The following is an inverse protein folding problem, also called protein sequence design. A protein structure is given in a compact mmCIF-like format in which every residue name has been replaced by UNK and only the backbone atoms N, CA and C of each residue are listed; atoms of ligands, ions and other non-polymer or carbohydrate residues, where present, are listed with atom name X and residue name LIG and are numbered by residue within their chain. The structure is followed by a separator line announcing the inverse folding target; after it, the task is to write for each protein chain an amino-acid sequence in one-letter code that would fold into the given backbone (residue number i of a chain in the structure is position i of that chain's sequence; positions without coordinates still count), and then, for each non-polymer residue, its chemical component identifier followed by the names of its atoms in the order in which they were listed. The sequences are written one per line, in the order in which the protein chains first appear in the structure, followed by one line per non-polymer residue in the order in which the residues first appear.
data_IF_833830872042
#
_entry.id   IF_833830872042
#
_cell.length_a   1.000
_cell.length_b   1.000
_cell.length_c   1.000
_cell.angle_alpha   90.00
_cell.angle_beta   90.00
_cell.angle_gamma   90.00
#
_symmetry.space_group_name_H-M   'P 1'
#
loop_
_entity.id
_entity.type
_entity.pdbx_description
1 polymer ?
#
# COMPACT_ATOMS: atom_id res chain seq x y z
N UNK A 1 -27.06 39.62 49.68
CA UNK A 1 -25.52 40.62 49.92
C UNK A 1 -25.00 39.56 48.79
N UNK A 2 -25.01 39.48 47.24
CA UNK A 2 -24.19 38.33 46.56
C UNK A 2 -23.00 38.73 46.86
N UNK A 3 -22.43 37.16 46.93
CA UNK A 3 -20.65 36.85 46.71
C UNK A 3 -20.45 36.80 45.17
N UNK A 4 -19.48 37.45 45.26
CA UNK A 4 -18.33 38.39 44.00
C UNK A 4 -17.59 36.84 43.71
N UNK A 5 -17.25 36.63 42.11
CA UNK A 5 -16.37 35.82 41.57
C UNK A 5 -14.90 36.14 42.27
N UNK A 6 -13.86 34.92 41.77
CA UNK A 6 -12.68 35.07 42.22
C UNK A 6 -12.09 35.27 40.96
N UNK A 7 -10.94 35.45 40.87
CA UNK A 7 -9.83 35.79 40.57
C UNK A 7 -9.21 34.77 39.57
N UNK A 8 -9.14 34.69 38.20
CA UNK A 8 -8.61 33.64 37.26
C UNK A 8 -7.04 33.67 37.02
N UNK A 9 -6.87 32.03 37.06
CA UNK A 9 -5.12 31.53 37.32
C UNK A 9 -4.82 31.76 36.01
N UNK A 10 -3.36 32.73 35.28
CA UNK A 10 -3.09 32.92 33.90
C UNK A 10 -1.55 31.58 34.02
N UNK A 11 -1.85 31.17 33.79
CA UNK A 11 -0.66 30.17 32.95
C UNK A 11 0.22 30.46 32.27
N UNK A 12 1.29 30.91 32.95
CA UNK A 12 2.54 31.52 32.72
C UNK A 12 3.49 30.18 31.39
N UNK A 13 3.58 30.19 30.35
CA UNK A 13 4.51 29.67 29.79
C UNK A 13 5.86 29.95 29.91
N UNK A 14 6.80 28.86 30.70
CA UNK A 14 8.18 29.03 30.82
C UNK A 14 8.76 28.71 29.25
N UNK A 15 9.56 29.84 28.72
CA UNK A 15 10.33 29.60 27.58
C UNK A 15 11.87 28.88 28.19
N UNK A 16 12.17 27.80 28.44
CA UNK A 16 13.69 27.48 28.34
C UNK A 16 14.50 27.87 27.17
N UNK A 17 15.15 28.93 27.16
CA UNK A 17 16.22 28.71 25.78
C UNK A 17 17.70 28.00 27.25
N UNK A 18 17.94 26.92 26.30
CA UNK A 18 18.66 25.97 26.28
C UNK A 18 19.95 27.02 25.25
N UNK A 19 21.33 26.43 25.69
CA UNK A 19 22.44 26.85 25.03
C UNK A 19 22.36 26.37 23.14
N UNK A 20 23.24 27.28 22.62
CA UNK A 20 23.28 27.49 21.07
C UNK A 20 24.52 26.22 20.69
N UNK A 21 23.30 25.26 20.17
CA UNK A 21 24.44 24.21 19.26
C UNK A 21 25.20 24.89 17.97
N UNK A 22 26.94 24.49 17.81
CA UNK A 22 27.67 24.97 17.37
C UNK A 22 27.07 25.13 15.50
N UNK A 23 27.17 26.05 14.97
CA UNK A 23 26.25 26.21 13.46
C UNK A 23 27.21 25.28 12.34
N UNK A 24 28.37 24.14 12.83
CA UNK A 24 28.93 23.32 11.83
C UNK A 24 28.68 21.92 12.29
N UNK A 25 27.34 21.43 11.98
CA UNK A 25 27.47 19.60 11.94
C UNK A 25 26.96 19.60 10.83
N UNK A 26 28.06 18.42 10.10
CA UNK A 26 27.12 18.23 8.90
C UNK A 26 26.24 17.95 7.91
N UNK A 27 25.91 19.16 6.87
CA UNK A 27 24.81 18.36 5.90
C UNK A 27 24.55 17.67 5.30
N UNK A 28 24.63 16.65 5.80
CA UNK A 28 23.97 14.95 4.97
C UNK A 28 23.00 15.28 4.04
N UNK A 29 22.97 14.80 2.97
CA UNK A 29 22.09 14.95 1.87
C UNK A 29 20.41 14.70 2.48
N UNK A 30 19.77 15.94 2.55
CA UNK A 30 18.30 15.45 2.16
C UNK A 30 17.96 14.60 1.26
N UNK A 31 17.19 13.74 1.48
CA UNK A 31 16.67 12.88 0.58
C UNK A 31 16.52 13.29 -0.73
N UNK A 32 16.47 12.52 -1.74
CA UNK A 32 16.40 12.67 -3.46
C UNK A 32 14.80 12.13 -3.49
N UNK A 33 13.98 12.00 -2.78
CA UNK A 33 12.73 12.18 -3.04
C UNK A 33 11.72 13.21 -2.37
N UNK A 34 10.94 14.19 -3.11
CA UNK A 34 9.98 15.07 -2.46
C UNK A 34 8.85 14.75 -2.28
N UNK A 35 8.29 14.69 -1.23
CA UNK A 35 6.93 14.36 -0.89
C UNK A 35 5.89 15.87 -0.75
N UNK A 36 4.66 15.79 -1.89
CA UNK A 36 3.82 16.39 -1.89
C UNK A 36 2.76 16.54 -1.03
N UNK A 37 2.18 16.88 -0.36
CA UNK A 37 0.54 16.17 0.40
C UNK A 37 -0.09 17.16 0.31
N UNK A 38 -1.44 16.83 -0.18
CA UNK A 38 -2.75 17.98 -0.08
C UNK A 38 -3.69 17.35 0.73
N UNK A 39 -4.05 17.67 1.88
CA UNK A 39 -4.69 17.49 3.09
C UNK A 39 -6.68 16.90 2.33
N UNK A 40 -6.64 15.74 2.71
CA UNK A 40 -7.62 15.14 2.33
C UNK A 40 -7.96 15.02 0.76
N UNK A 41 -7.37 14.98 -0.12
CA UNK A 41 -7.10 14.62 -1.31
C UNK A 41 -6.56 13.37 -1.53
N UNK A 42 -4.91 13.37 -1.29
CA UNK A 42 -3.90 12.51 -0.96
C UNK A 42 -2.47 13.02 -1.37
N UNK A 43 -1.50 12.21 -1.41
CA UNK A 43 0.31 13.14 -1.47
C UNK A 43 0.90 12.29 -3.12
N UNK A 44 1.92 13.15 -3.12
CA UNK A 44 2.24 12.74 -4.60
C UNK A 44 4.22 12.87 -4.23
N UNK A 45 4.29 11.72 -4.48
CA UNK A 45 6.33 11.22 -4.10
C UNK A 45 6.79 11.22 -5.53
N UNK A 46 7.93 12.34 -5.31
CA UNK A 46 8.67 13.02 -6.96
C UNK A 46 10.33 12.21 -6.41
N UNK A 47 10.47 11.86 -7.96
CA UNK A 47 12.26 11.96 -7.90
C UNK A 47 13.09 12.94 -8.11
N UNK A 48 13.90 13.63 -7.31
CA UNK A 48 14.39 14.61 -7.18
C UNK A 48 15.34 15.15 -8.05
N UNK A 49 16.00 14.38 -8.41
CA UNK A 49 17.47 14.49 -9.48
C UNK A 49 16.89 14.54 -10.73
N UNK A 50 15.84 13.81 -11.05
CA UNK A 50 15.27 13.42 -12.71
C UNK A 50 14.22 14.09 -13.28
N UNK A 51 14.79 15.55 -12.59
CA UNK A 51 14.20 16.58 -12.64
C UNK A 51 12.74 16.93 -12.49
N UNK A 52 12.34 16.24 -11.23
CA UNK A 52 10.79 16.22 -9.93
C UNK A 52 10.60 15.19 -11.15
N UNK A 53 10.33 14.14 -11.45
CA UNK A 53 9.61 13.22 -12.18
C UNK A 53 8.68 12.32 -10.68
N UNK A 54 7.52 12.73 -11.28
CA UNK A 54 6.58 12.23 -10.37
C UNK A 54 6.55 10.68 -10.29
N UNK A 55 6.84 10.08 -9.45
CA UNK A 55 7.04 8.60 -9.23
C UNK A 55 5.43 8.04 -8.37
N UNK A 56 4.32 8.47 -8.07
CA UNK A 56 3.42 7.93 -7.51
C UNK A 56 2.38 9.21 -6.80
N UNK A 57 1.34 8.74 -7.30
CA UNK A 57 0.07 9.70 -6.75
C UNK A 57 -0.40 8.86 -5.64
N UNK A 58 -0.76 9.00 -4.31
CA UNK A 58 -1.94 8.59 -3.66
C UNK A 58 -2.95 9.27 -3.56
N UNK A 59 -4.37 8.21 -3.52
CA UNK A 59 -5.40 8.83 -3.91
C UNK A 59 -6.82 9.02 -2.41
N UNK A 60 -6.26 9.95 -1.72
CA UNK A 60 -6.90 9.06 -0.13
C UNK A 60 -8.57 9.40 -0.77
N UNK A 61 -9.36 10.39 -1.57
CA UNK A 61 -10.67 10.73 -1.59
C UNK A 61 -11.05 9.99 -2.68
N UNK A 62 -11.55 8.95 -2.33
CA UNK A 62 -12.23 7.92 -3.94
C UNK A 62 -13.85 8.30 -3.49
N UNK A 63 -14.40 8.40 -2.45
CA UNK A 63 -15.53 8.27 -1.93
C UNK A 63 -16.92 8.91 -2.66
N UNK A 64 -16.30 10.07 -4.34
CA UNK A 64 -17.26 10.10 -5.73
C UNK A 64 -17.17 9.11 -6.56
N UNK A 65 -16.58 7.71 -6.56
CA UNK A 65 -16.48 6.98 -6.84
C UNK A 65 -17.91 5.91 -6.89
N UNK A 66 -18.73 5.35 -7.79
CA UNK A 66 -20.11 4.66 -7.02
C UNK A 66 -19.61 3.67 -6.29
N UNK A 67 -21.34 3.30 -5.34
CA UNK A 67 -20.84 2.64 -4.37
C UNK A 67 -20.70 0.92 -4.53
N UNK A 68 -21.00 0.55 -5.78
CA UNK A 68 -20.85 -1.36 -6.16
C UNK A 68 -19.19 -1.30 -6.91
N UNK A 69 -18.03 0.55 -7.08
CA UNK A 69 -17.51 -0.11 -7.21
C UNK A 69 -16.34 -0.18 -5.55
N UNK A 70 -16.94 -0.16 -4.66
CA UNK A 70 -15.94 -0.28 -3.19
C UNK A 70 -15.20 0.71 -3.00
N UNK A 71 -15.42 2.36 -3.20
CA UNK A 71 -14.30 2.93 -2.93
C UNK A 71 -13.43 2.78 -1.98
N UNK A 72 -12.33 3.28 -2.23
CA UNK A 72 -11.32 3.01 -1.45
C UNK A 72 -9.73 3.75 -1.80
N UNK A 73 -8.89 4.01 -1.14
CA UNK A 73 -7.76 4.92 -1.21
C UNK A 73 -6.52 3.69 -1.94
N UNK A 74 -5.67 4.53 -3.28
CA UNK A 74 -5.26 3.68 -3.84
C UNK A 74 -3.92 4.35 -4.41
N UNK A 75 -2.90 3.77 -5.09
CA UNK A 75 -2.00 4.71 -5.96
C UNK A 75 -2.31 4.26 -7.16
N UNK A 76 -2.72 5.49 -8.15
CA UNK A 76 -2.68 5.77 -9.42
C UNK A 76 -2.50 7.22 -9.52
N UNK A 77 -1.45 7.75 -10.62
CA UNK A 77 -0.96 6.77 -11.46
C UNK A 77 0.53 6.73 -10.11
N UNK A 78 1.30 5.13 -10.99
CA UNK A 78 2.55 4.96 -10.68
C UNK A 78 3.34 5.09 -11.72
N UNK A 79 4.87 5.33 -11.82
CA UNK A 79 5.44 5.64 -12.84
C UNK A 79 6.86 4.37 -12.83
N UNK A 80 7.48 4.53 -13.32
CA UNK A 80 8.99 4.23 -13.11
C UNK A 80 9.98 5.13 -12.76
N UNK A 81 10.73 5.13 -12.72
CA UNK A 81 11.72 6.24 -12.62
C UNK A 81 12.21 7.27 -13.71
N UNK A 82 12.32 6.56 -14.72
CA UNK A 82 11.95 7.07 -16.32
C UNK A 82 10.87 7.95 -16.50
N UNK A 83 9.52 7.68 -15.96
CA UNK A 83 8.48 8.03 -16.20
C UNK A 83 7.20 6.83 -17.08
N UNK A 84 7.77 6.07 -17.20
CA UNK A 84 6.60 5.01 -17.59
C UNK A 84 5.29 4.49 -16.84
N UNK A 85 4.08 4.64 -17.46
CA UNK A 85 3.23 4.16 -16.84
C UNK A 85 2.80 2.86 -16.53
N UNK A 86 2.63 2.27 -15.09
CA UNK A 86 3.26 1.10 -14.61
C UNK A 86 1.50 0.66 -14.68
N UNK A 87 0.29 1.61 -13.78
CA UNK A 87 -0.78 1.34 -12.84
C UNK A 87 -1.73 1.65 -13.75
N UNK A 88 -3.16 0.92 -13.82
CA UNK A 88 -4.24 1.13 -14.72
C UNK A 88 -5.21 1.66 -13.69
N UNK A 89 -6.19 2.66 -13.95
CA UNK A 89 -7.58 3.13 -12.89
C UNK A 89 -8.36 2.97 -13.77
N UNK A 90 -9.57 2.35 -13.13
CA UNK A 90 -10.68 2.27 -13.60
C UNK A 90 -11.07 1.53 -15.13
N UNK A 91 -10.40 0.80 -15.48
CA UNK A 91 -10.39 0.09 -16.90
C UNK A 91 -12.04 -0.51 -17.16
N UNK A 92 -12.48 -0.12 -18.66
CA UNK A 92 -13.83 -0.43 -19.00
C UNK A 92 -14.12 -1.87 -18.42
N UNK A 93 -13.30 -2.82 -18.09
CA UNK A 93 -13.45 -4.27 -18.24
C UNK A 93 -13.70 -4.36 -16.37
N UNK A 94 -13.12 -3.68 -15.45
CA UNK A 94 -13.13 -3.71 -14.59
C UNK A 94 -12.78 -2.00 -13.62
N UNK A 95 -14.01 -1.39 -13.41
CA UNK A 95 -14.13 0.05 -13.07
C UNK A 95 -13.48 0.00 -11.81
N UNK A 96 -13.59 -0.96 -10.57
CA UNK A 96 -13.32 -1.56 -9.54
C UNK A 96 -11.68 -1.63 -8.88
N UNK A 97 -11.00 -1.55 -10.40
CA UNK A 97 -9.70 -1.70 -10.02
C UNK A 97 -9.17 -0.37 -10.31
N UNK A 98 -8.09 -0.12 -9.30
CA UNK A 98 -7.59 1.38 -9.00
C UNK A 98 -5.89 1.71 -8.95
N UNK A 99 -5.40 1.24 -10.03
CA UNK A 99 -3.89 1.44 -9.67
C UNK A 99 -2.87 -0.04 -8.71
N UNK A 100 -2.91 0.34 -7.73
CA UNK A 100 -2.26 0.29 -6.36
C UNK A 100 -2.72 0.02 -5.28
N UNK A 101 -3.82 -1.00 -4.66
CA UNK A 101 -4.28 -1.08 -3.46
C UNK A 101 -4.69 -2.12 -2.77
N UNK A 102 -5.32 -1.92 -1.62
CA UNK A 102 -5.86 -3.14 -0.66
C UNK A 102 -7.46 -2.92 -0.90
N UNK A 103 -7.56 -4.49 -1.29
CA UNK A 103 -9.18 -5.24 -1.85
C UNK A 103 -9.22 -6.39 -0.84
N UNK A 104 -10.69 -6.66 -0.89
CA UNK A 104 -11.31 -7.68 0.31
C UNK A 104 -12.61 -7.62 -0.52
N UNK A 105 -12.64 -9.15 -0.59
CA UNK A 105 -13.82 -9.36 -1.40
C UNK A 105 -15.28 -9.48 -0.11
N UNK A 106 -15.13 -10.06 1.17
CA UNK A 106 -15.93 -10.39 2.32
C UNK A 106 -15.82 -9.56 3.43
N UNK A 107 -16.26 -8.64 4.05
CA UNK A 107 -16.07 -8.13 5.41
C UNK A 107 -17.55 -8.56 6.07
N UNK A 108 -17.34 -9.75 6.50
CA UNK A 108 -18.58 -10.08 7.20
C UNK A 108 -19.87 -10.21 5.71
N UNK A 109 -20.77 -9.23 5.94
CA UNK A 109 -21.69 -9.75 4.78
C UNK A 109 -21.77 -8.55 3.62
N UNK A 110 -20.44 -7.45 3.76
CA UNK A 110 -20.12 -6.71 2.97
C UNK A 110 -19.18 -6.74 2.03
N UNK A 111 -19.18 -6.50 0.35
CA UNK A 111 -18.20 -6.29 -0.29
C UNK A 111 -17.20 -5.49 -0.19
N UNK A 112 -16.01 -5.48 -0.25
CA UNK A 112 -14.83 -4.07 0.03
C UNK A 112 -14.14 -3.95 -1.30
N UNK A 113 -14.28 -5.24 -2.63
CA UNK A 113 -13.05 -5.63 -3.67
C UNK A 113 -14.40 -4.40 -4.96
N UNK A 114 -15.49 -4.29 -4.98
CA UNK A 114 -16.46 -4.04 -5.85
C UNK A 114 -17.45 -5.02 -7.01
N UNK A 115 -17.75 -4.60 -7.72
CA UNK A 115 -18.24 -5.45 -8.68
C UNK A 115 -19.35 -6.56 -8.13
N UNK A 116 -19.82 -7.86 -8.97
CA UNK A 116 -20.68 -9.07 -8.67
C UNK A 116 -20.45 -9.41 -7.51
N UNK A 117 -21.12 -10.30 -7.08
CA UNK A 117 -21.04 -11.27 -6.08
C UNK A 117 -20.81 -12.91 -6.54
N UNK A 118 -19.52 -13.57 -6.22
CA UNK A 118 -19.32 -14.73 -6.72
C UNK A 118 -20.26 -16.18 -5.63
N UNK A 119 -21.07 -16.72 -6.44
CA UNK A 119 -22.12 -17.22 -5.26
C UNK A 119 -21.86 -18.58 -5.72
N UNK A 120 -21.17 -19.39 -4.72
CA UNK A 120 -20.93 -20.92 -5.08
C UNK A 120 -21.97 -21.72 -5.31
N UNK A 121 -23.03 -21.54 -5.27
CA UNK A 121 -24.06 -22.52 -4.95
C UNK A 121 -25.16 -22.09 -6.51
N UNK A 122 -24.29 -21.26 -7.11
CA UNK A 122 -24.84 -21.26 -8.24
C UNK A 122 -23.51 -20.90 -9.96
N UNK A 123 -22.25 -21.08 -9.05
CA UNK A 123 -20.71 -20.85 -9.76
C UNK A 123 -21.30 -20.21 -11.02
N UNK A 124 -21.63 -18.68 -10.27
CA UNK A 124 -21.61 -17.17 -10.59
C UNK A 124 -21.49 -16.14 -10.59
N UNK A 125 -21.14 -15.05 -10.87
CA UNK A 125 -21.09 -13.54 -10.46
C UNK A 125 -22.40 -12.90 -10.44
N UNK A 126 -22.84 -12.41 -9.17
CA UNK A 126 -24.05 -11.89 -9.83
C UNK A 126 -24.26 -10.23 -8.86
N UNK A 127 -24.65 -9.83 -9.76
CA UNK A 127 -24.98 -8.22 -8.87
C UNK A 127 -26.00 -7.99 -8.05
N UNK A 128 -25.67 -7.56 -6.79
CA UNK A 128 -26.39 -7.76 -5.17
C UNK A 128 -26.38 -6.49 -5.01
N UNK A 129 -27.41 -5.24 -5.38
CA UNK A 129 -27.41 -4.27 -4.92
C UNK A 129 -27.46 -3.62 -3.54
N UNK A 130 -26.52 -2.94 -3.37
CA UNK A 130 -26.59 -1.85 -1.52
C UNK A 130 -25.80 -3.00 -0.85
N UNK A 131 -24.60 -3.74 -1.53
CA UNK A 131 -24.03 -4.73 -0.50
C UNK A 131 -22.69 -4.63 -0.76
N UNK A 132 -22.29 -3.19 -1.08
CA UNK A 132 -20.41 -2.93 -0.92
C UNK A 132 -20.69 -1.59 -0.04
N UNK A 133 -19.35 -1.98 0.65
CA UNK A 133 -18.61 -0.86 1.58
C UNK A 133 -17.99 -0.04 0.97
N UNK A 134 -17.00 0.68 1.57
CA UNK A 134 -16.11 1.56 1.57
C UNK A 134 -14.79 1.78 2.39
N UNK A 135 -13.65 1.67 2.10
CA UNK A 135 -12.62 2.46 2.85
C UNK A 135 -12.67 3.65 3.01
N UNK A 136 -12.64 4.46 3.99
CA UNK A 136 -13.03 5.68 4.06
C UNK A 136 -11.42 6.07 4.85
N UNK A 137 -11.00 7.42 3.86
CA UNK A 137 -9.47 7.90 4.83
C UNK A 137 -10.49 8.96 5.63
N UNK A 138 -9.84 8.96 6.84
CA UNK A 138 -9.97 9.96 7.76
C UNK A 138 -9.00 10.80 8.13
N UNK A 139 -7.99 10.60 8.39
CA UNK A 139 -6.65 11.83 8.28
C UNK A 139 -5.37 11.24 7.81
N UNK A 140 -4.11 12.07 7.62
CA UNK A 140 -3.23 11.69 7.21
C UNK A 140 -2.31 11.64 8.92
N UNK A 141 -1.39 11.14 9.32
CA UNK A 141 -0.87 11.03 10.83
C UNK A 141 0.14 11.29 10.85
N UNK A 142 0.93 11.31 9.82
CA UNK A 142 2.93 11.32 9.91
C UNK A 142 2.75 11.78 8.15
N UNK A 143 3.79 13.04 8.14
CA UNK A 143 4.37 13.36 6.70
C UNK A 143 5.70 13.85 7.43
N UNK A 144 6.67 13.02 6.99
CA UNK A 144 7.73 13.17 7.19
C UNK A 144 8.89 12.91 6.80
N UNK A 145 10.60 13.64 6.62
CA UNK A 145 11.30 13.40 5.52
C UNK A 145 12.33 12.15 6.81
N UNK A 146 12.43 11.39 5.76
CA UNK A 146 13.42 10.22 6.80
C UNK A 146 15.06 10.36 6.17
N UNK A 147 15.88 10.32 6.98
CA UNK A 147 17.82 10.48 6.61
C UNK A 147 17.78 9.91 4.80
N UNK A 148 16.88 8.69 4.72
CA UNK A 148 17.24 8.33 3.63
C UNK A 148 15.73 7.96 2.80
N UNK A 149 15.02 8.97 2.99
CA UNK A 149 13.39 8.69 2.19
C UNK A 149 12.38 9.85 3.15
N UNK A 150 11.39 9.40 2.71
CA UNK A 150 9.92 9.97 3.63
C UNK A 150 8.90 8.85 3.68
N UNK A 151 8.31 9.58 4.53
CA UNK A 151 6.83 8.67 5.16
C UNK A 151 5.88 9.31 5.46
N UNK A 152 4.68 8.54 4.89
CA UNK A 152 3.56 8.98 5.33
C UNK A 152 2.26 8.00 6.16
N UNK A 153 2.08 8.44 6.60
CA UNK A 153 1.09 7.70 7.90
C UNK A 153 -0.35 8.42 7.96
N UNK A 154 -1.23 7.31 7.72
CA UNK A 154 -2.76 7.44 7.69
C UNK A 154 -3.79 6.45 8.82
N UNK A 155 -4.92 7.30 8.76
CA UNK A 155 -5.90 6.32 9.24
C UNK A 155 -7.08 5.86 8.39
N UNK A 156 -7.94 5.01 8.22
CA UNK A 156 -9.26 4.77 7.64
C UNK A 156 -10.36 4.40 8.66
N UNK A 157 -11.14 4.63 7.99
CA UNK A 157 -12.93 3.76 8.46
C UNK A 157 -12.80 2.92 7.90
N UNK A 158 -13.27 1.43 7.92
CA UNK A 158 -14.36 0.66 6.54
C UNK A 158 -15.57 1.08 7.08
N UNK A 159 -16.46 1.59 6.31
CA UNK A 159 -18.04 1.67 6.54
C UNK A 159 -18.83 0.31 5.61
N UNK A 160 -19.44 -0.49 5.96
CA UNK A 160 -20.58 -1.58 6.10
C UNK A 160 -21.17 -0.73 4.96
N UNK A 161 -22.10 -1.99 4.07
CA UNK A 161 -22.82 -1.85 3.46
C UNK A 161 -24.15 -0.47 3.99
N UNK A 162 -23.92 -0.59 5.09
CA UNK A 162 -24.96 0.48 6.12
C UNK A 162 -24.58 1.71 6.43
N UNK A 163 -23.34 2.18 5.78
CA UNK A 163 -22.61 3.03 6.68
C UNK A 163 -22.00 2.62 7.85
N UNK A 164 -22.35 1.63 8.43
CA UNK A 164 -21.92 1.59 10.14
C UNK A 164 -20.18 1.32 10.15
N UNK A 165 -19.20 1.98 10.92
CA UNK A 165 -17.99 1.33 11.28
C UNK A 165 -17.94 0.06 11.14
N UNK A 166 -16.85 -1.08 10.72
CA UNK A 166 -16.97 -1.92 11.00
C UNK A 166 -15.19 -2.38 11.24
N UNK A 167 -14.46 -1.83 10.71
CA UNK A 167 -12.76 -1.65 10.34
C UNK A 167 -12.25 -0.30 11.01
N UNK A 168 -11.04 -0.26 11.97
CA UNK A 168 -10.27 0.88 11.98
C UNK A 168 -9.07 0.40 11.75
N UNK A 169 -8.39 0.96 10.07
CA UNK A 169 -7.19 0.49 10.08
C UNK A 169 -6.10 1.68 10.04
N UNK A 170 -5.28 1.44 9.90
CA UNK A 170 -4.07 2.39 9.86
C UNK A 170 -2.73 1.89 9.29
N UNK A 171 -2.57 2.89 8.40
CA UNK A 171 -1.82 2.54 7.12
C UNK A 171 -0.31 3.57 6.98
N UNK A 172 0.83 2.53 6.71
CA UNK A 172 2.32 3.34 6.66
C UNK A 172 2.71 3.03 5.85
N UNK A 173 3.18 4.54 4.78
CA UNK A 173 4.51 3.97 3.78
C UNK A 173 5.43 4.82 3.88
N UNK A 174 6.72 4.14 3.61
CA UNK A 174 7.94 4.50 3.73
C UNK A 174 8.11 4.60 2.28
N UNK A 175 8.82 5.65 1.86
CA UNK A 175 9.69 5.44 0.38
C UNK A 175 11.05 5.84 1.28
N UNK A 176 11.18 4.89 0.53
CA UNK A 176 13.30 4.46 1.09
C UNK A 176 14.13 4.74 -0.29
N UNK A 177 15.12 5.03 -0.26
CA UNK A 177 16.52 5.47 -1.51
C UNK A 177 16.99 3.89 -1.38
N UNK A 178 16.74 3.57 -2.42
CA UNK A 178 18.54 2.01 -2.69
C UNK A 178 19.59 2.01 -2.58
N UNK A 179 19.82 3.17 -2.45
CA UNK A 179 21.75 4.02 -2.58
C UNK A 179 22.54 2.66 -2.07
N UNK A 180 21.82 2.32 -0.98
CA UNK A 180 22.56 1.96 0.59
C UNK A 180 22.66 0.68 -0.14
N UNK A 181 21.88 -0.39 -1.16
CA UNK A 181 22.19 -1.71 -1.52
C UNK A 181 21.97 -1.96 -3.25
N UNK A 182 21.72 -1.25 -3.69
CA UNK A 182 21.85 -1.12 -5.35
C UNK A 182 23.56 -0.91 -5.80
N UNK A 183 24.47 -1.71 -6.33
CA UNK A 183 25.17 -1.05 -6.76
C UNK A 183 25.23 -0.09 -8.21
N UNK A 184 23.81 -0.56 -8.75
CA UNK A 184 23.44 0.61 -9.79
C UNK A 184 23.30 1.78 -9.49
N UNK A 185 22.82 2.09 -8.35
CA UNK A 185 22.29 3.41 -7.56
C UNK A 185 23.80 4.35 -7.33
N UNK A 186 24.86 3.22 -6.14
CA UNK A 186 25.77 4.02 -6.18
C UNK A 186 26.72 5.03 -7.29
N UNK A 187 26.43 4.86 -8.63
CA UNK A 187 26.46 5.59 -9.38
C UNK A 187 26.06 6.77 -9.83
N UNK A 188 24.88 6.96 -8.96
CA UNK A 188 24.33 7.82 -8.96
C UNK A 188 23.14 7.93 -9.94
N UNK A 189 22.86 6.91 -11.08
CA UNK A 189 21.78 7.18 -11.95
C UNK A 189 20.80 6.69 -12.06
N UNK A 190 19.98 6.30 -11.29
CA UNK A 190 19.07 5.77 -10.80
C UNK A 190 17.85 6.26 -10.04
N UNK A 191 17.07 7.25 -9.41
CA UNK A 191 16.14 7.62 -8.78
C UNK A 191 15.25 6.16 -8.01
N UNK A 192 15.53 5.04 -8.07
CA UNK A 192 14.85 4.66 -7.25
C UNK A 192 14.41 3.86 -5.81
N UNK A 193 13.42 3.69 -5.43
CA UNK A 193 12.53 4.27 -4.45
C UNK A 193 12.22 2.43 -4.00
N UNK A 194 12.60 2.03 -2.61
CA UNK A 194 11.95 1.09 -2.08
C UNK A 194 10.37 1.22 -1.59
N UNK A 195 9.24 0.69 -1.52
CA UNK A 195 8.10 1.35 -0.80
C UNK A 195 8.06 0.56 0.32
N UNK A 196 8.20 0.39 1.65
CA UNK A 196 7.51 -0.56 2.39
C UNK A 196 5.73 0.49 3.01
N UNK A 197 4.97 -0.78 3.19
CA UNK A 197 3.80 -0.72 2.74
C UNK A 197 3.40 -1.71 4.48
N UNK A 198 2.83 -0.45 5.30
CA UNK A 198 2.11 -1.33 6.59
C UNK A 198 0.80 -1.23 6.65
N UNK A 199 -0.23 -1.88 6.83
CA UNK A 199 -1.83 -2.14 7.07
C UNK A 199 -1.82 -2.68 8.49
N UNK A 200 -2.21 -1.82 9.82
CA UNK A 200 -2.94 -2.56 10.43
C UNK A 200 -4.86 -1.97 11.03
N UNK A 201 -5.34 -3.72 10.55
CA UNK A 201 -6.76 -3.62 10.46
C UNK A 201 -7.21 -3.99 11.96
N UNK A 202 -7.75 -3.32 12.35
CA UNK A 202 -8.40 -3.56 13.97
C UNK A 202 -9.97 -3.47 13.92
N UNK A 203 -10.99 -4.46 14.35
CA UNK A 203 -12.26 -4.63 13.90
C UNK A 203 -12.66 -3.30 15.45
N UNK A 204 -13.90 -3.30 15.09
CA UNK A 204 -14.29 -1.66 15.92
C UNK A 204 -14.93 -1.83 17.48
N UNK A 205 -15.98 -2.97 17.42
CA UNK A 205 -16.60 -3.53 18.49
C UNK A 205 -17.01 -4.78 18.34
N UNK A 206 -16.83 -5.96 17.72
CA UNK A 206 -17.11 -7.07 17.33
C UNK A 206 -15.93 -7.60 16.74
N UNK A 207 -15.79 -8.76 16.54
CA UNK A 207 -15.18 -9.65 15.84
C UNK A 207 -15.25 -9.72 14.36
N UNK A 208 -14.45 -9.52 13.44
CA UNK A 208 -14.89 -9.70 11.70
C UNK A 208 -14.31 -10.75 10.64
N UNK A 209 -15.14 -10.95 9.82
CA UNK A 209 -14.53 -12.01 9.50
C UNK A 209 -14.24 -11.22 8.20
N UNK A 210 -12.72 -11.78 8.04
CA UNK A 210 -12.61 -11.68 6.23
C UNK A 210 -12.47 -12.62 5.72
N UNK A 211 -13.64 -12.83 4.20
CA UNK A 211 -13.78 -13.85 3.54
C UNK A 211 -12.93 -14.13 2.18
N UNK A 212 -12.71 -15.57 2.39
CA UNK A 212 -11.67 -15.49 0.71
C UNK A 212 -12.63 -15.71 -0.27
N UNK A 213 -12.10 -15.11 -1.23
CA UNK A 213 -12.86 -15.23 -2.50
C UNK A 213 -12.99 -16.61 -3.31
N UNK A 214 -13.64 -16.93 -3.13
CA UNK A 214 -14.17 -18.80 -3.65
C UNK A 214 -14.05 -18.95 -4.81
N UNK A 215 -14.36 -18.10 -5.80
CA UNK A 215 -13.44 -18.46 -7.30
C UNK A 215 -12.46 -17.54 -7.58
N UNK A 216 -12.03 -16.09 -8.01
CA UNK A 216 -10.93 -15.88 -8.80
C UNK A 216 -9.77 -15.35 -7.44
N UNK A 217 -9.90 -15.78 -5.74
CA UNK A 217 -8.56 -16.30 -5.45
C UNK A 217 -7.65 -15.01 -5.22
N UNK A 218 -8.61 -13.72 -5.08
CA UNK A 218 -8.08 -12.49 -4.65
C UNK A 218 -7.99 -12.24 -3.34
N UNK A 219 -7.00 -10.91 -2.40
CA UNK A 219 -7.59 -10.66 -1.50
C UNK A 219 -6.30 -9.64 -0.69
N UNK A 220 -6.38 -8.47 0.04
CA UNK A 220 -4.98 -7.88 0.38
C UNK A 220 -4.63 -7.20 -0.80
N UNK A 221 -3.23 -6.60 -1.00
CA UNK A 221 -2.38 -5.78 -1.74
C UNK A 221 -2.49 -6.05 -3.05
N UNK A 222 -3.18 -5.43 -4.09
CA UNK A 222 -3.40 -5.71 -5.64
C UNK A 222 -2.98 -4.60 -6.44
N UNK A 223 -2.16 -4.77 -6.84
CA UNK A 223 -1.50 -4.01 -8.94
C UNK A 223 -2.30 -4.43 -9.90
N UNK A 224 -3.06 -3.47 -10.13
CA UNK A 224 -4.26 -3.59 -11.67
C UNK A 224 -2.58 -3.01 -12.64
N UNK A 225 -2.36 -3.44 -13.63
CA UNK A 225 -1.17 -2.60 -14.16
C UNK A 225 -1.92 -2.29 -15.91
N UNK A 226 -1.35 -0.68 -16.34
CA UNK A 226 -1.96 -0.46 -17.64
C UNK A 226 -1.28 -1.23 -18.91
N UNK A 227 -1.48 -0.55 -19.79
CA UNK A 227 -1.15 -1.19 -21.35
C UNK A 227 0.19 -1.51 -21.64
N UNK A 228 1.45 -0.59 -21.21
CA UNK A 228 2.62 -1.07 -21.01
C UNK A 228 2.62 -2.18 -20.65
N UNK A 229 2.25 -2.96 -19.49
CA UNK A 229 2.16 -4.34 -18.58
C UNK A 229 1.04 -4.80 -18.55
N UNK A 230 0.22 -4.73 -19.92
CA UNK A 230 -0.99 -5.17 -20.01
C UNK A 230 -1.08 -7.31 -20.14
N UNK A 231 0.64 -7.51 -20.59
CA UNK A 231 1.09 -8.92 -20.69
C UNK A 231 2.30 -8.99 -20.53
N UNK A 232 1.95 -8.61 -18.86
CA UNK A 232 3.57 -8.28 -18.28
C UNK A 232 4.25 -9.91 -18.04
N UNK A 233 5.69 -10.11 -18.30
CA UNK A 233 5.96 -11.34 -17.82
C UNK A 233 6.52 -11.70 -16.59
N UNK A 234 5.87 -12.45 -15.48
CA UNK A 234 5.95 -12.50 -14.53
C UNK A 234 7.11 -13.35 -13.89
N UNK A 235 7.51 -13.08 -12.79
CA UNK A 235 8.88 -14.34 -12.17
C UNK A 235 8.66 -14.48 -10.84
N UNK A 236 9.05 -15.33 -10.01
CA UNK A 236 9.03 -15.43 -8.62
C UNK A 236 10.32 -15.97 -7.98
N UNK A 237 10.18 -15.92 -6.46
CA UNK A 237 11.70 -16.13 -5.80
C UNK A 237 12.67 -17.54 -6.03
N UNK A 238 11.79 -18.36 -6.14
CA UNK A 238 11.79 -19.98 -6.53
C UNK A 238 12.01 -19.90 -8.30
N UNK A 239 12.08 -19.03 -8.90
CA UNK A 239 12.16 -19.38 -10.70
C UNK A 239 11.30 -19.38 -11.40
N UNK A 240 9.92 -19.32 -10.32
CA UNK A 240 8.48 -19.93 -11.68
C UNK A 240 8.67 -18.83 -12.55
N UNK A 241 8.42 -19.16 -13.81
CA UNK A 241 7.98 -18.23 -14.62
C UNK A 241 6.65 -18.36 -15.03
N UNK A 242 5.90 -17.07 -15.58
CA UNK A 242 4.36 -17.15 -16.44
C UNK A 242 3.55 -16.48 -15.43
N UNK A 243 2.60 -15.65 -15.33
CA UNK A 243 1.34 -15.86 -14.36
C UNK A 243 0.73 -17.01 -13.92
N UNK A 244 0.39 -17.92 -14.46
CA UNK A 244 -0.19 -19.35 -14.38
C UNK A 244 0.52 -19.93 -13.65
N UNK A 245 2.01 -20.26 -14.08
CA UNK A 245 2.54 -20.75 -12.84
C UNK A 245 2.29 -20.44 -11.34
N UNK A 246 2.56 -19.08 -11.20
CA UNK A 246 2.57 -18.76 -9.94
C UNK A 246 1.73 -18.36 -9.49
N UNK A 247 0.71 -18.51 -10.25
CA UNK A 247 -0.70 -18.42 -9.29
C UNK A 247 -1.26 -19.32 -8.49
N UNK A 248 -1.52 -19.22 -7.18
CA UNK A 248 -1.79 -19.27 -6.11
C UNK A 248 -0.15 -20.25 -5.11
N UNK A 249 0.62 -20.23 -6.09
CA UNK A 249 2.03 -20.83 -5.35
C UNK A 249 2.29 -19.48 -4.41
N UNK A 250 3.29 -20.06 -3.50
CA UNK A 250 4.40 -19.73 -2.25
C UNK A 250 5.53 -18.53 -2.43
N UNK A 251 5.64 -17.93 -2.28
CA UNK A 251 7.33 -17.07 -2.49
C UNK A 251 7.42 -15.48 -2.04
N UNK A 252 8.48 -15.68 -1.37
CA UNK A 252 9.04 -14.32 -0.90
C UNK A 252 9.12 -12.89 -1.09
N UNK A 253 9.05 -13.42 -2.83
CA UNK A 253 8.33 -11.99 -3.78
C UNK A 253 8.23 -12.86 -5.38
N UNK A 254 7.25 -11.47 -6.00
CA UNK A 254 7.13 -11.72 -7.07
C UNK A 254 7.20 -10.83 -8.22
N UNK A 255 7.90 -10.62 -9.40
CA UNK A 255 7.88 -9.68 -9.91
C UNK A 255 7.33 -9.74 -11.37
N UNK A 256 7.18 -8.54 -12.40
CA UNK A 256 6.13 -8.25 -12.93
C UNK A 256 6.97 -7.55 -14.28
N UNK A 257 7.56 -7.76 -15.58
CA UNK A 257 8.17 -7.00 -16.29
C UNK A 257 7.35 -6.56 -17.68
N UNK A 258 7.13 -5.17 -17.62
CA UNK A 258 6.44 -5.03 -19.24
C UNK A 258 7.53 -5.44 -20.20
N UNK A 259 6.39 -5.20 -21.54
CA UNK A 259 6.80 -5.81 -22.86
C UNK A 259 7.67 -4.22 -22.65
N UNK A 260 7.80 -3.41 -22.68
CA UNK A 260 8.43 -2.34 -23.57
C UNK A 260 9.48 -1.79 -22.46
N UNK A 261 9.73 -2.75 -21.17
CA UNK A 261 10.61 -1.97 -20.29
C UNK A 261 9.42 -1.61 -18.85
N UNK A 262 10.78 -1.62 -17.43
CA UNK A 262 10.07 -1.24 -16.94
C UNK A 262 9.86 -2.72 -16.11
N UNK A 263 9.74 -3.04 -14.38
CA UNK A 263 9.44 -3.79 -13.67
C UNK A 263 8.66 -3.41 -12.18
N UNK A 264 8.08 -4.17 -11.93
CA UNK A 264 7.49 -4.01 -10.54
C UNK A 264 7.87 -5.35 -9.55
N UNK A 265 8.34 -5.56 -8.64
CA UNK A 265 8.22 -6.29 -7.84
C UNK A 265 7.38 -6.03 -6.12
N UNK A 266 6.79 -7.09 -6.20
CA UNK A 266 6.10 -7.12 -4.61
C UNK A 266 6.97 -8.23 -3.35
N UNK A 267 6.69 -7.57 -2.72
CA UNK A 267 7.45 -8.35 -1.85
C UNK A 267 6.79 -9.39 -0.34
N UNK A 268 6.91 -9.98 0.20
CA UNK A 268 5.92 -10.46 1.66
C UNK A 268 6.99 -10.43 2.62
N UNK A 269 6.51 -10.27 3.61
CA UNK A 269 7.32 -10.07 4.69
C UNK A 269 6.99 -11.55 5.48
N UNK A 270 8.12 -11.86 6.58
CA UNK A 270 8.41 -12.89 7.35
C UNK A 270 7.26 -12.85 8.72
N UNK A 271 6.90 -11.66 8.63
CA UNK A 271 5.96 -11.63 10.50
C UNK A 271 4.14 -11.34 9.33
N UNK A 272 3.94 -11.75 8.38
CA UNK A 272 2.71 -11.99 7.78
C UNK A 272 2.01 -13.22 8.05
N UNK A 273 0.84 -12.80 8.32
CA UNK A 273 -0.32 -14.23 8.66
C UNK A 273 0.38 -14.80 7.29
N UNK A 274 0.82 -16.53 7.49
CA UNK A 274 0.25 -17.18 6.06
C UNK A 274 1.72 -16.90 5.65
N UNK A 275 2.91 -16.47 5.82
CA UNK A 275 4.30 -16.26 5.22
C UNK A 275 4.52 -17.27 4.71
N UNK A 276 5.35 -17.93 3.05
CA UNK A 276 5.00 -16.85 2.02
C UNK A 276 3.77 -16.68 2.00
N UNK A 277 3.36 -15.90 1.61
CA UNK A 277 1.81 -15.36 1.05
C UNK A 277 1.89 -15.84 -0.02
N UNK A 278 0.42 -16.43 -0.74
CA UNK A 278 0.24 -17.31 -1.95
C UNK A 278 -0.01 -15.94 -2.81
N UNK A 279 -0.03 -16.06 -4.00
CA UNK A 279 0.41 -14.69 -5.12
C UNK A 279 -1.16 -15.28 -6.07
N UNK A 280 -1.40 -14.13 -6.04
CA UNK A 280 -2.68 -13.72 -7.39
C UNK A 280 -2.05 -13.41 -8.25
N UNK A 281 -2.08 -13.51 -9.61
CA UNK A 281 -1.22 -13.02 -10.86
C UNK A 281 -2.09 -13.11 -12.01
N UNK A 282 -2.41 -12.62 -12.96
CA UNK A 282 -2.74 -12.66 -14.18
C UNK A 282 -2.18 -11.56 -15.12
N UNK A 283 -2.34 -12.11 -16.41
CA UNK A 283 -1.70 -10.70 -17.35
C UNK A 283 -1.01 -9.42 -17.18
N UNK A 284 -1.82 -8.86 -16.30
CA UNK A 284 -2.15 -7.70 -16.17
C UNK A 284 -2.28 -7.23 -14.34
N UNK A 285 -1.87 -8.49 -13.60
CA UNK A 285 -2.34 -8.38 -12.06
C UNK A 285 -1.48 -9.53 -11.70
N UNK A 286 -1.02 -8.43 -10.57
CA UNK A 286 -0.08 -8.81 -9.08
C UNK A 286 -0.32 -8.52 -7.96
N UNK A 287 -1.08 -9.05 -7.38
CA UNK A 287 -1.57 -9.10 -6.13
C UNK A 287 -1.47 -10.26 -5.20
N UNK A 288 -1.24 -9.91 -3.94
CA UNK A 288 -1.45 -11.06 -2.79
C UNK A 288 -2.36 -11.91 -2.84
N UNK A 289 -2.56 -12.44 -1.66
CA UNK A 289 -3.80 -13.75 -1.75
C UNK A 289 -3.92 -14.19 0.02
N UNK A 290 -3.74 -13.34 0.95
CA UNK A 290 -3.43 -13.43 2.41
C UNK A 290 -5.22 -14.56 2.64
N UNK A 291 -5.94 -14.32 2.12
CA UNK A 291 -7.12 -14.91 1.86
C UNK A 291 -7.54 -16.11 0.98
N UNK A 292 -6.66 -16.64 0.23
CA UNK A 292 -6.72 -17.24 -0.84
C UNK A 292 -7.59 -18.47 -0.55
N UNK A 293 -7.48 -19.39 0.63
CA UNK A 293 -7.76 -20.57 0.68
C UNK A 293 -9.08 -20.34 1.79
N UNK A 294 -9.11 -20.02 2.82
CA UNK A 294 -9.40 -19.45 3.84
C UNK A 294 -9.82 -18.17 4.21
N UNK A 295 -11.11 -17.91 5.23
CA UNK A 295 -11.43 -17.12 5.35
C UNK A 295 -10.51 -17.10 7.14
N UNK A 296 -10.56 -15.52 7.46
CA UNK A 296 -9.99 -15.54 8.63
C UNK A 296 -10.92 -14.17 9.05
N UNK A 297 -11.08 -14.75 10.75
CA UNK A 297 -11.96 -14.10 11.46
C UNK A 297 -10.85 -13.29 13.01
N UNK A 298 -11.04 -12.17 12.82
CA UNK A 298 -9.90 -11.08 13.71
C UNK A 298 -11.00 -10.62 14.60
N UNK A 299 -10.22 -11.45 16.25
CA UNK A 299 -11.46 -10.72 17.45
C UNK A 299 -11.11 -9.44 17.77
N UNK A 300 -12.37 -8.95 18.03
CA UNK A 300 -12.32 -7.08 18.69
C UNK A 300 -11.11 -7.07 19.51
N UNK A 301 -10.66 -7.84 20.18
CA UNK A 301 -9.01 -7.50 21.23
C UNK A 301 -8.02 -7.91 20.20
N UNK A 302 -7.54 -8.15 19.00
CA UNK A 302 -6.79 -8.05 17.98
C UNK A 302 -6.44 -7.49 17.05
N UNK A 303 -5.47 -7.04 16.17
CA UNK A 303 -5.66 -6.66 14.74
C UNK A 303 -4.24 -7.78 13.68
N UNK A 304 -5.61 -7.50 12.45
CA UNK A 304 -4.11 -7.69 11.87
C UNK A 304 -3.41 -7.13 10.97
N UNK A 305 -1.65 -7.54 11.02
CA UNK A 305 -0.77 -6.66 10.91
C UNK A 305 -0.30 -7.36 9.31
N UNK A 306 -0.01 -6.58 8.53
CA UNK A 306 0.34 -6.78 6.92
C UNK A 306 1.44 -5.69 6.49
N UNK A 307 2.18 -6.07 5.82
CA UNK A 307 3.83 -5.84 5.84
C UNK A 307 4.15 -6.02 4.15
N UNK A 308 4.08 -5.25 3.62
CA UNK A 308 4.61 -5.46 1.79
C UNK A 308 5.64 -4.91 1.42
N UNK A 309 6.75 -5.20 1.05
CA UNK A 309 7.74 -4.27 0.05
C UNK A 309 7.39 -4.02 -1.14
N UNK A 310 7.65 -3.21 -2.26
CA UNK A 310 6.91 -2.64 -2.88
C UNK A 310 8.11 -1.64 -4.26
N UNK A 311 8.93 -2.04 -5.08
CA UNK A 311 9.79 -1.53 -5.73
C UNK A 311 9.14 -1.24 -7.42
N UNK A 312 9.36 -0.35 -8.22
CA UNK A 312 9.28 -0.34 -9.13
C UNK A 312 10.91 0.30 -9.86
N UNK A 313 11.17 -0.02 -10.75
CA UNK A 313 12.71 -0.21 -11.92
C UNK A 313 11.96 0.22 -13.09
N UNK A 314 13.15 0.91 -13.59
CA UNK A 314 13.38 1.34 -15.51
C UNK A 314 13.51 0.12 -15.95
N UNK A 315 14.90 -0.92 -15.52
CA UNK A 315 15.18 -2.07 -16.28
C UNK A 315 14.78 -3.15 -15.39
N UNK A 316 14.68 -4.37 -16.16
CA UNK A 316 14.26 -5.81 -15.33
C UNK A 316 15.70 -6.30 -14.98
N UNK A 317 15.66 -6.04 -13.54
CA UNK A 317 16.53 -6.67 -12.47
C UNK A 317 16.75 -8.07 -12.52
N UNK A 318 17.84 -8.95 -11.98
CA UNK A 318 18.06 -10.18 -12.19
C UNK A 318 17.81 -10.51 -10.70
N UNK A 319 17.64 -11.76 -10.59
CA UNK A 319 17.16 -12.62 -9.36
C UNK A 319 17.56 -12.15 -8.16
N UNK A 320 19.51 -12.14 -8.41
CA UNK A 320 20.03 -12.12 -7.19
C UNK A 320 20.29 -10.49 -6.84
N UNK A 321 19.98 -9.37 -8.04
CA UNK A 321 19.94 -8.41 -7.08
C UNK A 321 18.32 -8.09 -6.38
N UNK A 322 17.31 -8.86 -7.02
CA UNK A 322 15.78 -8.50 -6.26
C UNK A 322 15.83 -9.06 -5.31
N UNK A 323 16.75 -10.13 -4.84
CA UNK A 323 16.95 -11.25 -3.44
C UNK A 323 17.78 -9.67 -2.41
N UNK A 324 18.67 -9.44 -2.96
CA UNK A 324 19.44 -8.64 -2.50
C UNK A 324 18.58 -7.03 -1.94
N UNK A 325 17.68 -6.89 -2.76
CA UNK A 325 16.67 -6.04 -1.76
C UNK A 325 15.32 -6.40 -0.83
N UNK A 326 15.12 -7.67 -1.12
CA UNK A 326 14.23 -8.53 -0.26
C UNK A 326 14.90 -8.52 0.93
N UNK A 327 15.81 -8.85 1.11
CA UNK A 327 16.73 -8.69 2.68
C UNK A 327 16.84 -7.67 2.87
N UNK A 328 17.42 -6.74 2.31
CA UNK A 328 17.19 -5.38 2.33
C UNK A 328 15.61 -4.79 3.12
N UNK A 329 14.97 -5.04 2.51
CA UNK A 329 13.65 -4.92 2.58
C UNK A 329 12.85 -5.51 4.09
N UNK A 330 13.18 -6.77 4.27
CA UNK A 330 12.81 -7.12 5.76
C UNK A 330 13.72 -6.51 6.79
N UNK A 331 15.22 -6.18 6.45
CA UNK A 331 15.99 -5.61 7.67
C UNK A 331 15.24 -4.08 7.91
N UNK A 332 14.99 -3.02 6.97
CA UNK A 332 14.25 -2.03 7.31
C UNK A 332 13.09 -2.08 7.62
N UNK A 333 12.04 -3.06 7.44
CA UNK A 333 10.80 -3.10 8.16
C UNK A 333 10.92 -3.54 9.88
N UNK A 334 11.95 -4.28 9.78
CA UNK A 334 12.02 -5.20 11.08
C UNK A 334 12.78 -3.86 12.00
N UNK A 335 13.54 -3.24 11.68
CA UNK A 335 13.95 -1.88 12.53
C UNK A 335 13.11 -0.61 12.83
N UNK A 336 11.83 -0.69 12.03
CA UNK A 336 11.11 0.45 12.15
C UNK A 336 10.24 -0.18 13.67
N UNK A 337 9.78 0.59 14.53
CA UNK A 337 8.80 1.06 15.86
C UNK A 337 7.89 0.18 15.09
N UNK A 338 7.41 -0.66 16.14
CA UNK A 338 5.42 -0.99 15.72
C UNK A 338 4.87 0.01 15.68
N UNK A 339 4.14 -0.04 14.71
CA UNK A 339 2.71 1.24 14.50
C UNK A 339 1.56 0.95 15.42
#
# INVERSE_FOLDING_TARGET
MPIGPAPGSSIRIHHVTGPAMPRDAFKRNLSHLRLEVNEGKGFEVYAARSGGQLLCRYNAATGHLPRDESPKPCFHPVYTPSGGLISEYRPEDHTWHLGLYFGWVHVNDTNFWGGSWYLPEHGEYVPIPGSHGVQRHDEFTEVSDLESGVAVGERLTWLDRNDRPVIREARRFDFLETAAVSKADQAGQADRCLWLIDSVITPVEEEVTLGASRAARYSGLVLRMGPPFADAHHTSGSGLSGHEAIMRTRDRWVAAAGAQGGMVVMMDHPRNLRHPVQWFTRRNLLGTGPLMEEDLTIPASDSLHLRYGFLVLDEVAGEGEIEDLYRYYVSASDERSPT
#
